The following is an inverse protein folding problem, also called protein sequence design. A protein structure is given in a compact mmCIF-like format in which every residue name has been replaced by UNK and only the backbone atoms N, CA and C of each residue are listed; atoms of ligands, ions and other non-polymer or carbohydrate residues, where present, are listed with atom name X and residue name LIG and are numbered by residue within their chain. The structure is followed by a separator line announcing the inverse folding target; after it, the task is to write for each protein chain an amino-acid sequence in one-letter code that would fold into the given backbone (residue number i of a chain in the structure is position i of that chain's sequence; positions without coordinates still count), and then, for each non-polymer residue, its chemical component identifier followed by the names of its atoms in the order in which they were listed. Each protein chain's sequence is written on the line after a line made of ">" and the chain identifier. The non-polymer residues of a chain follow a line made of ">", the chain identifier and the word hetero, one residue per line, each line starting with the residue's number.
data_IF_816761343819
#
_entry.id   IF_816761343819
#
_cell.length_a   1.000
_cell.length_b   1.000
_cell.length_c   1.000
_cell.angle_alpha   90.00
_cell.angle_beta   90.00
_cell.angle_gamma   90.00
#
_symmetry.space_group_name_H-M   'P 1'
#
loop_
_entity.id
_entity.type
_entity.pdbx_description
1 polymer ?
2 polymer ?
#
loop_
_entity_poly.entity_id
_entity_poly.type
_entity_poly.pdbx_seq_one_letter_code
_entity_poly.pdbx_strand_id
1 'polyribonucleotide' 'GGUGUUGACUGUUGAAUCUCAUGGCAACACC' ?
#
# COMPACT_ATOMS: atom_id res chain seq x y z
N UNK B 1 -3.45 1.66 7.93
CA UNK B 1 -3.99 2.10 6.63
C UNK B 1 -3.29 1.38 5.48
N UNK B 2 -4.03 1.14 4.41
CA UNK B 2 -3.47 0.48 3.23
C UNK B 2 -3.46 1.44 2.05
N UNK B 3 -2.28 1.99 1.75
CA UNK B 3 -2.14 2.92 0.64
C UNK B 3 -1.92 2.20 -0.67
N UNK B 4 -2.30 2.85 -1.77
CA UNK B 4 -2.13 2.26 -3.09
C UNK B 4 -1.35 3.20 -4.01
N UNK B 5 -0.22 2.73 -4.51
CA UNK B 5 0.62 3.54 -5.38
C UNK B 5 0.70 2.94 -6.78
N UNK B 6 0.59 3.80 -7.78
CA UNK B 6 0.65 3.34 -9.19
C UNK B 6 -0.01 1.97 -9.32
N UNK B 7 -1.21 1.85 -8.79
CA UNK B 7 -1.94 0.58 -8.86
C UNK B 7 -1.18 -0.52 -8.14
N UNK B 8 -0.64 -0.17 -6.97
CA UNK B 8 0.10 -1.15 -6.17
C UNK B 8 -0.35 -1.08 -4.72
N UNK B 9 -0.61 -2.24 -4.13
CA UNK B 9 -1.09 -2.29 -2.75
C UNK B 9 0.04 -2.02 -1.77
N UNK B 10 -0.14 -0.99 -0.94
CA UNK B 10 0.87 -0.63 0.04
C UNK B 10 0.29 -0.72 1.45
N UNK B 11 0.90 -1.56 2.28
CA UNK B 11 0.43 -1.74 3.64
C UNK B 11 1.22 -0.87 4.60
N UNK B 12 0.53 0.10 5.20
CA UNK B 12 1.18 1.01 6.15
C UNK B 12 0.39 1.08 7.45
N UNK B 13 0.81 0.33 8.44
CA UNK B 13 0.14 0.31 9.77
C UNK B 13 -1.36 0.04 9.65
N UNK B 14 -2.18 0.88 10.23
CA UNK B 14 -3.66 0.70 10.18
C UNK B 14 -4.27 1.15 8.85
#
# INVERSE_FOLDING_TARGET
>B
RVRTRGKRRIRRPP
#
